data_IF_509467316835
#
_entry.id   IF_509467316835
#
_cell.length_a   1.000
_cell.length_b   1.000
_cell.length_c   1.000
_cell.angle_alpha   90.00
_cell.angle_beta   90.00
_cell.angle_gamma   90.00
#
_symmetry.space_group_name_H-M   'P 1'
#
loop_
_entity.id
_entity.type
_entity.pdbx_description
1 polymer ?
#
# COMPACT_ATOMS: atom_id res chain seq x y z
N UNK A 1 -0.42 9.36 112.70
CA UNK A 1 -1.47 10.84 112.55
C UNK A 1 -1.29 11.03 111.35
N UNK A 2 -3.04 10.83 110.68
CA UNK A 2 -3.99 11.44 110.18
C UNK A 2 -3.80 12.55 108.97
N UNK A 3 -4.44 12.63 108.03
CA UNK A 3 -4.78 13.30 107.21
C UNK A 3 -3.52 13.43 105.85
N UNK A 4 -3.96 14.23 104.29
CA UNK A 4 -5.24 13.83 103.73
C UNK A 4 -4.84 14.93 102.45
N UNK A 5 -6.07 13.93 101.31
CA UNK A 5 -6.00 14.59 100.03
C UNK A 5 -4.92 15.36 99.35
N UNK A 6 -4.33 14.68 97.69
CA UNK A 6 -5.36 14.46 97.05
C UNK A 6 -5.65 15.75 96.24
N UNK A 7 -6.00 16.02 94.37
CA UNK A 7 -5.63 15.19 93.42
C UNK A 7 -5.38 16.41 92.42
N UNK A 8 -5.05 15.64 90.97
CA UNK A 8 -5.66 15.51 89.77
C UNK A 8 -5.53 14.65 88.34
N UNK A 9 -6.45 14.17 87.81
CA UNK A 9 -7.00 13.29 86.95
C UNK A 9 -6.84 13.62 85.50
N UNK A 10 -7.11 12.71 85.15
CA UNK A 10 -7.74 12.54 83.31
C UNK A 10 -6.57 12.30 82.17
N UNK A 11 -6.42 11.97 81.56
CA UNK A 11 -7.59 10.50 80.76
C UNK A 11 -6.93 9.75 79.60
N UNK A 12 -7.25 8.58 79.51
CA UNK A 12 -7.33 7.32 77.76
C UNK A 12 -6.46 7.73 76.97
N UNK A 13 -5.60 6.62 76.47
CA UNK A 13 -6.09 5.11 76.92
C UNK A 13 -5.34 4.00 76.08
N UNK A 14 -4.88 2.81 76.75
CA UNK A 14 -5.12 0.98 75.82
C UNK A 14 -5.37 1.47 74.77
N UNK A 15 -4.53 0.16 73.90
CA UNK A 15 -3.92 -1.63 74.15
C UNK A 15 -2.77 -1.60 72.75
N UNK A 16 -1.70 -2.34 73.32
CA UNK A 16 -1.90 -3.99 72.46
C UNK A 16 -1.86 -4.50 70.79
N UNK A 17 -0.30 -4.50 71.09
CA UNK A 17 -0.57 -5.87 70.19
C UNK A 17 0.81 -6.24 68.96
N UNK A 18 1.54 -7.27 69.56
CA UNK A 18 2.05 -8.56 69.35
C UNK A 18 2.70 -8.75 67.93
N UNK A 19 3.91 -9.05 68.54
CA UNK A 19 5.08 -9.79 67.51
C UNK A 19 4.20 -10.78 66.45
N UNK A 20 4.45 -11.01 65.19
CA UNK A 20 4.54 -12.30 64.46
C UNK A 20 5.71 -12.10 63.57
N UNK A 21 6.20 -13.40 63.59
CA UNK A 21 7.33 -13.52 62.75
C UNK A 21 6.68 -14.05 61.08
N UNK A 22 7.13 -12.89 59.93
CA UNK A 22 6.77 -13.49 59.09
C UNK A 22 7.43 -13.93 57.91
N UNK A 23 7.25 -15.10 57.55
CA UNK A 23 7.93 -16.05 57.10
C UNK A 23 7.72 -15.39 55.48
N UNK A 24 8.14 -14.46 54.94
CA UNK A 24 7.87 -14.46 53.56
C UNK A 24 7.90 -15.74 52.85
N UNK A 25 6.16 -15.71 52.10
CA UNK A 25 6.41 -16.57 51.25
C UNK A 25 6.52 -15.63 49.90
N UNK A 26 7.41 -16.07 49.08
CA UNK A 26 7.52 -15.37 47.72
C UNK A 26 6.39 -15.39 47.28
N UNK A 27 5.68 -14.39 46.52
CA UNK A 27 4.52 -14.65 44.99
C UNK A 27 4.55 -15.75 44.84
N UNK A 28 3.77 -16.81 44.78
CA UNK A 28 4.12 -17.97 44.16
C UNK A 28 3.51 -17.02 42.02
N UNK A 29 4.72 -16.46 41.63
CA UNK A 29 4.32 -16.47 40.11
C UNK A 29 4.07 -17.99 39.65
N UNK A 30 2.87 -18.23 39.39
CA UNK A 30 2.49 -19.01 39.01
C UNK A 30 3.81 -19.71 37.96
N UNK A 31 4.29 -21.34 38.10
CA UNK A 31 5.13 -22.02 38.18
C UNK A 31 4.87 -22.05 36.10
N UNK A 32 5.24 -20.87 35.25
CA UNK A 32 4.86 -21.77 33.97
C UNK A 32 4.57 -22.96 33.61
N UNK A 33 3.33 -23.40 33.23
CA UNK A 33 3.06 -24.65 32.59
C UNK A 33 3.36 -25.21 31.88
N UNK A 34 4.25 -26.46 32.14
CA UNK A 34 5.38 -27.37 31.67
C UNK A 34 4.91 -26.99 29.89
N UNK A 35 6.25 -26.75 28.95
CA UNK A 35 6.14 -26.41 27.69
C UNK A 35 5.60 -27.37 26.64
N UNK A 36 4.56 -27.36 26.78
CA UNK A 36 3.93 -27.42 25.67
C UNK A 36 4.08 -26.33 24.36
N UNK A 37 5.04 -26.64 23.33
CA UNK A 37 4.63 -25.33 22.70
C UNK A 37 3.61 -24.53 21.91
N UNK A 38 4.08 -23.15 22.81
CA UNK A 38 2.31 -22.46 22.82
C UNK A 38 1.97 -22.32 21.71
N UNK A 39 0.43 -22.89 21.19
CA UNK A 39 0.16 -22.96 20.06
C UNK A 39 0.19 -21.97 19.06
N UNK A 40 0.82 -22.18 17.59
CA UNK A 40 0.91 -21.33 16.93
C UNK A 40 -0.30 -20.12 16.65
N UNK A 41 0.07 -18.36 16.80
CA UNK A 41 -0.69 -17.67 16.34
C UNK A 41 -1.52 -18.10 14.88
N UNK A 42 -1.14 -19.01 14.08
CA UNK A 42 -1.97 -18.91 12.66
C UNK A 42 -3.21 -19.93 13.05
N UNK A 43 -3.43 -20.41 14.30
CA UNK A 43 -4.68 -20.98 14.75
C UNK A 43 -6.21 -20.01 15.30
N UNK A 44 -5.66 -18.91 15.40
CA UNK A 44 -6.25 -17.80 15.94
C UNK A 44 -6.20 -16.68 15.24
N UNK A 45 -5.84 -16.36 13.54
CA UNK A 45 -6.27 -15.18 12.89
C UNK A 45 -7.26 -15.30 11.86
N UNK A 46 -8.10 -14.51 11.48
CA UNK A 46 -8.88 -14.76 10.40
C UNK A 46 -8.04 -14.70 9.07
N UNK A 47 -8.70 -14.89 7.87
CA UNK A 47 -8.08 -14.74 6.31
C UNK A 47 -6.95 -13.68 6.17
N UNK A 48 -7.52 -12.61 6.98
CA UNK A 48 -7.03 -10.99 6.67
C UNK A 48 -5.62 -10.77 7.35
N UNK A 49 -4.96 -11.83 8.64
CA UNK A 49 -4.43 -11.53 8.73
C UNK A 49 -4.66 -10.93 10.45
N UNK A 50 -5.66 -10.74 10.49
CA UNK A 50 -6.45 -9.95 12.13
C UNK A 50 -6.69 -11.31 12.70
N UNK A 51 -6.82 -10.97 14.31
CA UNK A 51 -6.96 -12.17 15.51
C UNK A 51 -8.43 -12.56 15.46
N UNK A 52 -8.92 -13.50 16.02
CA UNK A 52 -10.11 -13.37 15.96
C UNK A 52 -10.93 -12.86 17.28
N UNK A 53 -12.34 -12.77 17.06
CA UNK A 53 -12.68 -11.72 18.27
C UNK A 53 -12.77 -12.83 19.57
N UNK A 54 -12.40 -12.27 20.73
CA UNK A 54 -12.89 -13.33 22.34
C UNK A 54 -11.24 -14.17 21.93
N UNK A 55 -10.53 -13.93 21.30
CA UNK A 55 -9.19 -15.02 21.68
C UNK A 55 -8.39 -14.06 22.79
N UNK A 56 -7.96 -15.21 23.92
CA UNK A 56 -7.02 -15.25 25.29
C UNK A 56 -6.02 -16.13 25.19
N UNK A 57 -4.89 -16.02 25.75
CA UNK A 57 -3.94 -16.42 26.42
C UNK A 57 -2.74 -16.65 25.19
N UNK A 58 -1.73 -17.51 25.66
CA UNK A 58 -0.10 -17.41 24.78
C UNK A 58 0.07 -17.68 23.81
N UNK A 59 0.44 -17.36 22.62
CA UNK A 59 0.65 -18.23 21.09
C UNK A 59 1.86 -17.75 20.76
N UNK A 60 2.54 -18.35 19.88
CA UNK A 60 3.86 -18.73 19.03
C UNK A 60 3.65 -18.23 18.27
N UNK A 61 4.35 -16.88 17.93
CA UNK A 61 4.40 -16.00 16.62
C UNK A 61 5.53 -16.05 15.86
N UNK A 62 6.28 -17.61 16.53
CA UNK A 62 7.80 -17.34 15.65
C UNK A 62 7.01 -18.27 13.71
N UNK A 63 7.66 -17.33 12.84
CA UNK A 63 7.97 -17.80 11.20
C UNK A 63 5.94 -16.45 11.02
N UNK A 64 6.16 -15.76 11.70
CA UNK A 64 5.04 -14.70 11.52
C UNK A 64 5.50 -13.44 11.82
N UNK A 65 5.27 -12.17 11.03
CA UNK A 65 5.31 -11.03 10.78
C UNK A 65 4.41 -9.92 11.31
N UNK A 66 4.34 -9.02 12.14
CA UNK A 66 3.62 -7.92 12.39
C UNK A 66 3.55 -6.93 11.28
N UNK A 67 2.14 -6.30 10.93
CA UNK A 67 2.31 -5.58 9.61
C UNK A 67 0.91 -4.53 10.41
N UNK A 68 0.71 -3.51 9.84
CA UNK A 68 0.03 -2.44 9.77
C UNK A 68 -1.24 -3.05 8.63
N UNK A 69 -2.54 -3.35 9.03
CA UNK A 69 -3.59 -3.62 7.56
C UNK A 69 -3.81 -2.08 7.35
N UNK A 70 -5.24 -2.06 6.28
CA UNK A 70 -5.74 -1.02 5.54
C UNK A 70 -5.99 -0.16 6.22
N UNK A 71 -6.55 -0.56 8.04
CA UNK A 71 -7.29 0.55 8.69
C UNK A 71 -6.56 0.58 9.77
N UNK A 72 -5.05 0.51 10.05
CA UNK A 72 -3.76 0.40 11.15
C UNK A 72 -4.42 -0.33 12.51
N UNK A 73 -5.47 -1.45 11.67
CA UNK A 73 -5.02 -2.79 12.93
C UNK A 73 -3.79 -3.55 12.74
N UNK A 74 -3.88 -4.18 13.84
CA UNK A 74 -2.35 -5.10 13.72
C UNK A 74 -2.80 -6.01 13.22
N UNK A 75 -2.04 -6.46 11.43
CA UNK A 75 -2.33 -8.05 11.12
C UNK A 75 -0.85 -8.88 11.31
N UNK A 76 -0.96 -10.22 11.80
CA UNK A 76 0.37 -11.34 11.67
C UNK A 76 0.32 -12.07 10.05
N UNK A 77 0.98 -12.02 9.72
CA UNK A 77 1.46 -12.73 8.24
C UNK A 77 2.25 -13.46 8.40
N UNK A 78 2.42 -15.04 7.52
CA UNK A 78 3.68 -15.48 7.75
C UNK A 78 4.90 -14.75 6.87
N UNK A 79 6.37 -15.06 8.03
CA UNK A 79 7.22 -14.35 7.95
C UNK A 79 7.55 -14.96 6.71
N UNK A 80 7.51 -14.44 5.35
CA UNK A 80 7.92 -14.19 3.98
C UNK A 80 9.50 -14.78 3.83
N UNK A 81 9.89 -16.22 3.75
CA UNK A 81 11.56 -16.35 3.95
C UNK A 81 11.82 -16.31 2.59
N UNK A 82 10.55 -15.72 1.59
CA UNK A 82 11.08 -15.62 0.17
C UNK A 82 10.17 -15.01 -0.74
N UNK A 83 10.07 -15.29 -2.27
CA UNK A 83 8.94 -14.40 -3.21
C UNK A 83 7.92 -15.05 -2.77
N UNK A 84 6.94 -14.39 -2.01
CA UNK A 84 5.35 -14.32 -2.30
C UNK A 84 4.52 -13.80 -3.21
N UNK A 85 3.79 -14.75 -3.70
CA UNK A 85 2.26 -13.78 -4.51
C UNK A 85 1.98 -13.00 -3.85
N UNK A 86 1.70 -12.12 -4.63
CA UNK A 86 0.59 -10.65 -3.79
C UNK A 86 -0.67 -11.03 -3.49
N UNK A 87 -1.39 -12.25 -4.14
CA UNK A 87 -2.16 -12.77 -3.58
C UNK A 87 -2.07 -14.33 -3.25
N UNK A 88 -3.80 -14.54 -2.84
CA UNK A 88 -4.19 -15.91 -3.11
C UNK A 88 -3.19 -17.59 -2.80
N UNK A 89 -3.46 -18.44 -2.72
CA UNK A 89 -2.81 -19.61 -2.21
C UNK A 89 -1.96 -19.67 -3.46
N UNK A 90 -1.01 -20.21 -3.82
CA UNK A 90 0.04 -21.10 -4.76
C UNK A 90 -0.87 -21.88 -5.34
N UNK A 91 -1.00 -21.85 -6.73
CA UNK A 91 -1.59 -22.41 -7.57
C UNK A 91 -2.78 -21.70 -8.20
N UNK A 92 -3.40 -20.75 -7.76
CA UNK A 92 -4.67 -19.67 -7.72
C UNK A 92 -4.02 -18.68 -8.88
N UNK A 93 -4.87 -17.67 -9.95
CA UNK A 93 -4.39 -16.73 -10.60
C UNK A 93 -4.13 -15.44 -9.63
N UNK A 94 -2.95 -15.20 -9.33
CA UNK A 94 -2.42 -14.55 -8.20
C UNK A 94 -2.08 -13.01 -8.83
N UNK A 95 -1.90 -12.87 -10.24
CA UNK A 95 -1.34 -12.22 -10.99
C UNK A 95 -1.87 -11.90 -12.07
N UNK A 96 -1.27 -11.06 -13.35
CA UNK A 96 -2.15 -10.85 -14.38
C UNK A 96 -1.76 -12.20 -15.16
N UNK A 97 -2.90 -11.82 -16.70
CA UNK A 97 -2.48 -13.20 -17.14
C UNK A 97 -1.62 -12.81 -18.61
N UNK A 98 -0.91 -11.81 -18.68
CA UNK A 98 -0.14 -11.40 -19.36
C UNK A 98 1.31 -10.97 -19.38
N UNK A 99 2.36 -10.11 -19.86
CA UNK A 99 3.07 -9.90 -19.41
C UNK A 99 2.93 -8.85 -18.94
N UNK A 100 4.01 -7.76 -17.61
CA UNK A 100 4.03 -6.65 -17.26
C UNK A 100 5.18 -6.07 -17.97
N UNK A 101 5.34 -4.68 -18.56
CA UNK A 101 6.06 -3.83 -18.68
C UNK A 101 6.76 -2.68 -17.76
N UNK A 102 5.90 -2.58 -16.81
CA UNK A 102 5.65 -1.47 -16.11
C UNK A 102 5.12 -1.11 -14.57
N UNK A 103 5.84 -1.15 -13.63
CA UNK A 103 5.48 -0.76 -11.88
C UNK A 103 5.37 0.51 -11.62
N UNK A 104 4.84 0.73 -10.58
CA UNK A 104 4.66 1.75 -10.02
C UNK A 104 4.11 2.00 -8.64
N UNK A 105 4.86 2.49 -7.87
CA UNK A 105 4.48 2.03 -6.52
C UNK A 105 3.53 3.33 -5.53
N UNK A 106 2.65 3.37 -4.55
CA UNK A 106 2.13 4.76 -4.26
C UNK A 106 1.29 3.73 -2.73
N UNK A 107 2.38 4.25 -1.84
CA UNK A 107 2.31 3.99 -0.31
C UNK A 107 1.99 2.26 -0.49
N UNK A 108 0.88 1.67 -0.15
CA UNK A 108 0.55 0.43 0.40
C UNK A 108 0.20 -0.07 -1.55
N UNK A 109 0.08 0.48 -2.32
CA UNK A 109 -0.65 0.47 -3.69
C UNK A 109 0.40 -0.27 -4.68
N UNK A 110 0.14 -1.08 -5.76
CA UNK A 110 1.22 -1.50 -6.85
C UNK A 110 0.42 -1.34 -7.95
N UNK A 111 0.83 -0.42 -8.63
CA UNK A 111 -0.08 -0.42 -9.76
C UNK A 111 0.80 -1.10 -10.83
N UNK A 112 0.26 -1.83 -12.07
CA UNK A 112 1.08 -2.95 -13.15
C UNK A 112 0.42 -2.36 -14.62
N UNK A 113 1.60 -2.12 -15.59
CA UNK A 113 1.22 -1.93 -17.01
C UNK A 113 1.54 -3.19 -17.89
N UNK A 114 1.07 -3.33 -18.88
CA UNK A 114 1.37 -4.26 -19.35
C UNK A 114 0.55 -4.57 -20.89
N UNK A 115 0.96 -5.91 -21.26
CA UNK A 115 -0.08 -6.66 -22.57
C UNK A 115 -0.82 -7.80 -21.65
N UNK A 116 -2.02 -7.72 -21.09
CA UNK A 116 -2.63 -8.81 -20.32
C UNK A 116 -4.61 -7.76 -20.47
N UNK A 117 -5.08 -8.82 -20.15
CA UNK A 117 -6.79 -8.87 -20.05
C UNK A 117 -7.05 -8.93 -18.43
N UNK A 118 -6.55 -9.87 -17.58
CA UNK A 118 -7.00 -9.68 -16.38
C UNK A 118 -6.16 -9.53 -15.22
N UNK A 119 -6.54 -8.87 -13.73
CA UNK A 119 -5.49 -9.24 -12.57
C UNK A 119 -6.01 -10.06 -11.69
N UNK A 120 -5.57 -11.18 -11.07
CA UNK A 120 -6.38 -11.81 -9.49
C UNK A 120 -7.49 -11.72 -10.37
N UNK A 121 -8.33 -12.46 -11.04
CA UNK A 121 -9.62 -12.80 -12.04
C UNK A 121 -10.74 -11.97 -12.11
N UNK A 122 -9.84 -10.44 -12.05
CA UNK A 122 -10.55 -9.35 -12.03
C UNK A 122 -10.38 -8.72 -13.89
N UNK A 123 -11.39 -8.58 -14.87
CA UNK A 123 -10.92 -7.83 -16.07
C UNK A 123 -10.49 -6.57 -15.70
N UNK A 124 -9.16 -6.40 -16.00
CA UNK A 124 -8.09 -5.06 -16.00
C UNK A 124 -7.60 -5.16 -17.50
N UNK A 125 -8.19 -4.19 -18.54
CA UNK A 125 -7.32 -4.17 -19.74
C UNK A 125 -6.03 -2.84 -19.64
N UNK A 126 -4.79 -4.26 -19.96
CA UNK A 126 -3.72 -3.78 -19.62
C UNK A 126 -3.30 -2.58 -18.42
N UNK A 127 -3.76 -2.26 -17.46
CA UNK A 127 -3.18 -1.42 -16.40
C UNK A 127 -4.46 -2.03 -15.69
N UNK A 128 -3.28 -2.22 -14.23
CA UNK A 128 -4.29 -2.55 -13.00
C UNK A 128 -4.02 -1.87 -11.67
N UNK A 129 -4.49 -2.14 -10.80
CA UNK A 129 -4.35 -1.90 -9.39
C UNK A 129 -3.91 -2.75 -8.39
N UNK A 130 -3.51 -3.46 -7.27
CA UNK A 130 -2.66 -3.99 -6.21
C UNK A 130 -3.31 -3.19 -5.24
N UNK A 131 -3.90 -3.64 -4.12
CA UNK A 131 -3.82 -2.22 -2.69
C UNK A 131 -3.35 -3.16 -1.57
N UNK A 132 -2.84 -4.07 -1.73
CA UNK A 132 -2.22 -4.88 -0.73
C UNK A 132 -2.82 -5.67 -0.40
N UNK A 133 -4.24 -6.31 -0.73
CA UNK A 133 -5.34 -7.14 -0.69
C UNK A 133 -5.99 -7.63 -1.67
N UNK A 134 -6.08 -6.72 -2.53
CA UNK A 134 -7.01 -6.59 -3.61
C UNK A 134 -6.42 -6.71 -4.84
N UNK A 135 -6.65 -6.90 -6.18
CA UNK A 135 -6.48 -6.53 -7.43
C UNK A 135 -7.84 -5.73 -7.66
N UNK A 136 -8.03 -4.65 -8.46
CA UNK A 136 -8.50 -4.06 -9.27
C UNK A 136 -8.90 -3.22 -10.62
N UNK A 137 -9.41 -3.32 -11.43
CA UNK A 137 -9.05 -2.40 -12.53
C UNK A 137 -8.81 -0.48 -12.41
N UNK A 138 -8.50 -0.03 -13.52
CA UNK A 138 -8.06 1.60 -13.11
C UNK A 138 -9.83 1.64 -14.24
N UNK A 139 -10.66 2.58 -13.67
CA UNK A 139 -12.18 2.30 -14.42
C UNK A 139 -13.43 1.32 -13.84
N UNK A 140 -14.17 2.05 -14.86
CA UNK A 140 -15.40 0.95 -14.39
C UNK A 140 -15.47 0.18 -15.45
N UNK A 141 -16.13 -1.54 -15.71
CA UNK A 141 -16.39 -2.12 -16.36
C UNK A 141 -16.37 -1.56 -17.90
N UNK A 142 -16.98 -0.35 -18.04
CA UNK A 142 -17.18 0.21 -19.29
C UNK A 142 -16.10 1.35 -19.98
N UNK A 143 -15.47 1.30 -19.07
CA UNK A 143 -14.47 2.61 -18.92
C UNK A 143 -13.12 1.77 -18.48
N UNK A 144 -12.61 0.57 -18.90
CA UNK A 144 -11.53 0.26 -18.29
C UNK A 144 -10.36 -0.05 -18.90
N UNK A 145 -9.48 0.66 -18.26
CA UNK A 145 -7.80 0.49 -18.27
C UNK A 145 -7.88 1.05 -20.01
N UNK A 146 -6.52 0.90 -20.95
CA UNK A 146 -6.14 1.34 -22.49
C UNK A 146 -6.89 -0.03 -23.37
N UNK A 147 -6.97 0.89 -24.28
CA UNK A 147 -7.24 -0.75 -25.58
C UNK A 147 -5.39 -1.19 -26.02
N UNK A 148 -4.90 -1.03 -25.80
CA UNK A 148 -3.49 -1.60 -26.38
C UNK A 148 -2.34 -1.73 -25.29
N UNK A 149 -1.09 -1.85 -25.18
CA UNK A 149 -0.33 -2.50 -24.26
C UNK A 149 0.63 -0.90 -23.61
N UNK A 150 0.73 -0.96 -22.51
CA UNK A 150 0.90 -0.10 -21.40
C UNK A 150 2.68 -0.37 -21.28
N UNK A 151 3.66 0.66 -21.66
CA UNK A 151 5.04 0.28 -21.71
C UNK A 151 5.27 1.15 -20.00
N UNK A 152 5.39 2.27 -20.18
CA UNK A 152 5.52 3.04 -18.77
C UNK A 152 4.54 3.54 -17.66
N UNK A 153 4.59 3.44 -16.42
CA UNK A 153 3.49 4.38 -15.84
C UNK A 153 4.50 5.28 -14.49
N UNK A 154 3.99 6.06 -14.08
CA UNK A 154 4.67 6.90 -13.07
C UNK A 154 3.21 7.79 -12.30
N UNK A 155 3.11 7.30 -11.13
CA UNK A 155 1.98 7.87 -10.07
C UNK A 155 2.69 9.10 -9.54
N UNK A 156 1.60 10.15 -8.82
CA UNK A 156 1.88 11.39 -8.33
C UNK A 156 0.11 11.53 -7.74
N UNK A 157 0.77 11.25 -6.48
CA UNK A 157 -0.61 11.93 -5.45
C UNK A 157 -1.83 10.68 -6.25
N UNK A 158 -2.87 11.36 -6.56
CA UNK A 158 -4.30 10.43 -6.98
C UNK A 158 -3.89 10.03 -8.53
N UNK A 159 -2.82 10.94 -9.19
CA UNK A 159 -3.28 10.58 -10.67
C UNK A 159 -2.07 9.61 -10.83
N UNK A 160 -2.21 8.83 -11.55
CA UNK A 160 -1.31 7.68 -12.53
C UNK A 160 -1.66 7.90 -14.24
N UNK A 161 -0.31 8.42 -14.16
CA UNK A 161 0.13 8.47 -15.81
C UNK A 161 0.82 6.90 -16.50
N UNK A 162 -0.03 7.08 -17.41
CA UNK A 162 0.35 6.29 -18.07
C UNK A 162 0.81 6.18 -19.50
N UNK A 163 1.75 5.56 -20.39
CA UNK A 163 2.39 5.29 -21.32
C UNK A 163 2.53 4.61 -22.23
N UNK A 164 2.26 4.14 -23.43
CA UNK A 164 2.55 3.35 -23.86
C UNK A 164 2.03 3.07 -25.86
N UNK A 165 1.66 2.15 -26.12
CA UNK A 165 1.00 1.99 -27.59
C UNK A 165 -0.81 1.94 -27.96
N UNK A 166 -1.12 2.68 -27.29
CA UNK A 166 -2.57 2.69 -27.39
C UNK A 166 -3.24 3.99 -27.63
N UNK A 167 -4.56 3.63 -28.62
CA UNK A 167 -5.24 5.19 -28.81
C UNK A 167 -6.56 5.98 -28.06
N UNK A 168 -6.26 4.62 -27.14
CA UNK A 168 -7.85 5.05 -26.08
C UNK A 168 -7.32 4.76 -24.39
N UNK A 169 -7.87 5.66 -23.85
CA UNK A 169 -8.04 5.21 -22.46
C UNK A 169 -9.20 5.11 -21.87
N UNK A 170 -10.44 4.04 -21.00
CA UNK A 170 -11.64 4.05 -20.77
C UNK A 170 -12.46 4.79 -21.36
N UNK A 171 -12.28 4.62 -22.80
CA UNK A 171 -13.42 5.25 -23.80
C UNK A 171 -13.19 6.77 -24.60
N UNK A 172 -12.01 7.44 -23.54
CA UNK A 172 -11.80 8.78 -24.07
C UNK A 172 -10.20 8.59 -24.87
N UNK A 173 -10.18 9.15 -26.31
CA UNK A 173 -9.85 9.35 -27.58
C UNK A 173 -8.16 9.53 -26.41
N UNK A 174 -6.69 8.90 -26.34
CA UNK A 174 -6.05 9.47 -25.72
C UNK A 174 -4.50 8.93 -26.44
N UNK A 175 -3.81 9.44 -27.10
CA UNK A 175 -3.04 8.98 -27.86
C UNK A 175 -1.26 9.09 -27.47
N UNK A 176 -1.15 7.39 -27.30
CA UNK A 176 0.02 6.76 -26.69
C UNK A 176 0.42 7.21 -24.75
N UNK A 177 0.53 8.33 -24.42
CA UNK A 177 -0.31 8.90 -23.05
C UNK A 177 -1.55 9.34 -22.73
N UNK A 178 -2.11 9.00 -21.15
CA UNK A 178 -2.92 9.11 -20.43
C UNK A 178 -3.11 9.23 -18.94
N UNK A 179 -4.04 9.99 -18.20
CA UNK A 179 -3.56 9.87 -16.70
C UNK A 179 -5.40 9.67 -16.27
N UNK A 180 -5.13 8.95 -15.34
CA UNK A 180 -6.35 8.29 -14.35
C UNK A 180 -5.95 9.53 -13.38
N UNK A 181 -6.97 9.71 -12.72
CA UNK A 181 -7.20 10.22 -11.73
C UNK A 181 -7.62 10.16 -10.53
N UNK A 182 -8.05 8.84 -10.39
CA UNK A 182 -8.99 8.01 -9.43
C UNK A 182 -10.09 7.55 -9.46
N UNK A 183 -10.58 8.66 -10.53
CA UNK A 183 -12.03 8.11 -11.38
C UNK A 183 -12.33 8.41 -12.57
N UNK A 184 -11.73 8.72 -13.51
CA UNK A 184 -11.30 9.38 -14.28
C UNK A 184 -10.29 9.33 -15.71
N UNK A 185 -10.67 8.55 -16.56
CA UNK A 185 -9.18 8.90 -17.55
C UNK A 185 -9.38 10.25 -18.54
N UNK A 186 -8.09 10.65 -18.93
CA UNK A 186 -7.96 11.76 -19.20
C UNK A 186 -6.96 11.68 -20.38
N UNK A 187 -7.12 12.30 -21.69
CA UNK A 187 -5.79 12.46 -22.27
C UNK A 187 -4.81 13.58 -21.75
N UNK A 188 -3.61 13.85 -22.50
CA UNK A 188 -2.63 15.08 -22.06
C UNK A 188 -2.44 15.50 -23.11
N UNK A 189 -3.42 17.21 -23.70
CA UNK A 189 -3.48 17.91 -24.32
C UNK A 189 -5.20 17.74 -24.72
N UNK A 190 -5.47 18.82 -25.88
CA UNK A 190 -6.68 18.97 -26.33
C UNK A 190 -6.91 18.26 -27.73
N UNK A 191 -8.08 17.93 -27.88
CA UNK A 191 -8.01 16.85 -29.38
C UNK A 191 -7.75 16.62 -30.45
N UNK A 192 -7.02 18.14 -30.37
CA UNK A 192 -6.15 18.77 -31.75
C UNK A 192 -4.84 18.60 -31.63
N UNK A 193 -4.54 18.00 -29.99
CA UNK A 193 -2.89 18.32 -29.78
C UNK A 193 -3.26 17.22 -29.20
N UNK A 194 -2.96 15.73 -28.97
CA UNK A 194 -3.25 15.04 -28.02
C UNK A 194 -2.22 14.08 -27.98
N UNK A 195 -1.41 14.18 -27.08
CA UNK A 195 -0.68 12.66 -26.52
C UNK A 195 0.63 13.11 -27.42
N UNK A 196 1.11 11.85 -28.63
CA UNK A 196 2.52 11.91 -28.75
C UNK A 196 1.70 10.91 -29.99
N UNK A 197 3.02 11.29 -31.32
CA UNK A 197 2.97 10.32 -32.85
C UNK A 197 2.99 9.21 -32.62
N UNK A 198 4.17 8.26 -31.68
CA UNK A 198 4.01 7.55 -31.22
C UNK A 198 4.33 6.83 -30.21
N UNK A 199 4.86 5.69 -29.60
CA UNK A 199 4.92 5.03 -28.59
C UNK A 199 5.54 6.10 -27.59
N UNK A 200 5.15 6.08 -26.01
CA UNK A 200 5.86 6.21 -24.77
C UNK A 200 6.47 5.14 -24.19
N UNK A 201 7.60 5.08 -23.91
CA UNK A 201 8.34 3.67 -23.40
C UNK A 201 8.79 4.59 -22.25
N UNK A 202 9.21 5.62 -21.98
CA UNK A 202 9.48 6.51 -20.89
C UNK A 202 8.40 7.48 -19.71
N UNK A 203 8.01 7.34 -18.81
CA UNK A 203 7.44 8.49 -17.84
C UNK A 203 8.43 8.68 -16.72
N UNK A 204 8.42 10.02 -16.25
CA UNK A 204 8.83 10.39 -15.14
C UNK A 204 7.65 11.59 -14.77
N UNK A 205 7.49 11.94 -13.56
CA UNK A 205 6.75 12.99 -12.59
C UNK A 205 7.56 13.91 -11.75
N UNK A 206 7.66 15.32 -11.71
CA UNK A 206 8.15 15.94 -10.93
C UNK A 206 7.66 17.20 -10.73
N UNK A 207 7.16 17.36 -9.71
CA UNK A 207 6.26 18.67 -9.36
C UNK A 207 4.60 18.28 -10.60
N UNK A 208 4.12 19.47 -10.97
CA UNK A 208 3.30 19.15 -11.95
C UNK A 208 3.75 18.34 -13.29
N UNK A 209 4.83 18.28 -13.34
CA UNK A 209 5.45 18.08 -14.72
C UNK A 209 5.39 16.69 -14.99
N UNK A 210 5.50 16.48 -15.94
CA UNK A 210 5.15 14.80 -16.72
C UNK A 210 5.79 14.82 -17.96
N UNK A 211 7.25 14.33 -17.79
CA UNK A 211 8.04 13.94 -18.55
C UNK A 211 8.10 12.71 -19.59
N UNK A 212 7.74 12.67 -20.77
CA UNK A 212 7.74 11.50 -21.82
C UNK A 212 8.63 10.95 -22.48
N UNK A 213 9.11 10.05 -22.85
CA UNK A 213 10.26 9.75 -23.69
C UNK A 213 10.33 8.51 -24.29
N UNK A 214 9.87 8.38 -25.49
CA UNK A 214 9.84 7.29 -26.26
C UNK A 214 10.41 7.67 -27.94
N UNK A 215 9.78 6.78 -29.08
CA UNK A 215 10.08 6.47 -30.44
C UNK A 215 9.41 7.92 -30.77
N UNK A 216 8.42 8.91 -30.27
CA UNK A 216 7.45 9.69 -31.29
C UNK A 216 8.52 10.97 -31.77
N UNK A 217 8.06 11.19 -32.51
CA UNK A 217 8.56 12.46 -33.26
C UNK A 217 8.03 14.16 -32.65
N UNK A 218 6.37 13.74 -32.57
CA UNK A 218 5.37 14.84 -32.11
C UNK A 218 5.16 14.48 -30.72
N UNK A 219 4.91 15.76 -30.00
CA UNK A 219 4.25 15.46 -28.80
C UNK A 219 3.04 16.85 -29.10
N UNK A 220 1.77 16.30 -29.15
CA UNK A 220 0.19 16.64 -29.68
C UNK A 220 0.97 17.72 -31.14
N UNK A 221 1.07 18.88 -30.85
CA UNK A 221 1.52 19.66 -32.45
C UNK A 221 3.03 20.09 -32.39
N UNK A 222 3.97 19.74 -30.95
CA UNK A 222 4.80 20.58 -30.67
C UNK A 222 6.29 19.14 -31.68
N UNK A 223 6.80 19.53 -32.44
CA UNK A 223 8.14 18.24 -32.99
C UNK A 223 9.25 18.31 -31.66
N UNK A 224 9.15 17.42 -30.68
CA UNK A 224 9.67 17.23 -29.77
C UNK A 224 10.00 15.19 -29.92
N UNK A 225 11.47 15.29 -30.41
CA UNK A 225 12.29 14.30 -30.93
C UNK A 225 12.23 13.47 -29.99
N UNK A 226 11.53 12.38 -29.57
CA UNK A 226 12.07 11.54 -28.53
C UNK A 226 11.93 12.22 -26.70
N UNK A 227 11.75 13.03 -27.02
CA UNK A 227 11.23 13.89 -25.18
C UNK A 227 10.89 14.73 -25.35
N UNK A 228 9.81 15.22 -24.79
CA UNK A 228 8.79 16.23 -23.82
C UNK A 228 8.47 16.30 -22.54
N UNK A 229 8.19 17.84 -22.07
CA UNK A 229 7.53 17.65 -21.39
C UNK A 229 5.76 17.86 -21.27
N UNK A 230 4.81 17.96 -20.64
CA UNK A 230 3.62 18.48 -20.34
C UNK A 230 3.52 18.62 -18.84
N UNK A 231 3.16 20.51 -19.15
CA UNK A 231 3.27 21.12 -17.99
C UNK A 231 2.22 21.08 -16.78
N UNK A 232 1.21 20.28 -17.20
CA UNK A 232 -0.59 20.51 -16.70
C UNK A 232 -1.08 20.72 -17.77
N UNK A 233 -0.92 21.98 -18.61
CA UNK A 233 -1.82 22.31 -19.73
C UNK A 233 -1.24 22.54 -21.38
N UNK A 234 0.03 22.28 -21.49
CA UNK A 234 0.75 22.14 -22.94
C UNK A 234 2.21 21.30 -22.85
N UNK A 235 2.16 20.90 -23.90
CA UNK A 235 3.57 20.28 -24.39
C UNK A 235 4.86 21.31 -24.31
N UNK A 236 5.77 21.03 -23.53
CA UNK A 236 7.42 21.47 -24.12
C UNK A 236 8.27 20.76 -24.20
N UNK A 237 8.99 21.58 -25.08
CA UNK A 237 10.77 20.56 -25.18
C UNK A 237 11.45 21.07 -24.06
N UNK A 238 12.25 20.50 -23.44
CA UNK A 238 13.30 20.68 -22.75
C UNK A 238 14.63 21.24 -22.25
N UNK A 239 14.93 21.39 -24.29
CA UNK A 239 16.45 22.11 -24.13
C UNK A 239 15.80 23.09 -25.79
N UNK A 240 16.83 23.66 -26.75
CA UNK A 240 16.60 24.49 -27.10
C UNK A 240 16.67 23.71 -28.69
N UNK A 241 15.95 23.81 -30.07
CA UNK A 241 15.14 23.14 -30.86
C UNK A 241 16.48 22.58 -31.69
N UNK A 242 16.97 21.46 -32.14
CA UNK A 242 17.68 20.79 -32.39
C UNK A 242 18.24 19.46 -31.59
N UNK A 243 18.57 20.03 -30.54
CA UNK A 243 18.71 18.68 -29.09
C UNK A 243 17.86 18.22 -28.44
N UNK A 244 16.68 17.91 -28.29
CA UNK A 244 15.50 17.43 -27.37
C UNK A 244 15.81 15.94 -28.05
N UNK A 245 16.02 15.24 -26.72
CA UNK A 245 16.65 13.91 -27.10
C UNK A 245 17.81 13.67 -27.51
N UNK A 246 18.45 11.78 -27.08
CA UNK A 246 20.03 11.51 -27.39
C UNK A 246 19.47 10.57 -28.67
N UNK A 247 20.17 11.41 -29.65
CA UNK A 247 20.56 10.57 -31.06
C UNK A 247 21.19 9.11 -31.25
#
# INVERSE_FOLDING_TARGET
MVHGYRPSLNLLGVLLRAVLCLVLAAPAWAQAPASGAAPSVGTILNPDGTLRAGVQGSFNAAGYQLSAGKGGQPVLRTAATGWNALSGTAGQQNGVDGPVFALAVSGTSVYVGGSFASAGGVAASNVARWDGSTWSALGTPAANGVDNVVLALAVSGPNVYVGGQFASAGGVAASNVACWNGTAWAALGTPAANGTDDAVNALAVSGPSVYVGGAFTTAGTLPAQHLARWDGAAWNLLGTSAANGVD
#
